data_IF_343149288167
#
_entry.id   IF_343149288167
#
_cell.length_a   1.000
_cell.length_b   1.000
_cell.length_c   1.000
_cell.angle_alpha   90.00
_cell.angle_beta   90.00
_cell.angle_gamma   90.00
#
_symmetry.space_group_name_H-M   'P 1'
#
loop_
_entity.id
_entity.type
_entity.pdbx_description
1 polymer ?
#
# COMPACT_ATOMS: atom_id res chain seq x y z
N UNK A 1 44.25 -3.47 78.60
CA UNK A 1 43.23 -3.28 79.24
C UNK A 1 42.54 -2.21 77.91
N UNK A 2 41.17 -3.38 77.30
CA UNK A 2 40.06 -2.67 76.59
C UNK A 2 39.54 -1.25 76.65
N UNK A 3 39.37 -0.63 75.99
CA UNK A 3 38.03 -0.53 74.89
C UNK A 3 38.13 0.07 73.72
N UNK A 4 37.33 -0.30 72.33
CA UNK A 4 35.91 0.04 71.59
C UNK A 4 35.65 1.60 71.32
N UNK A 5 35.67 1.54 70.05
CA UNK A 5 34.83 2.41 69.23
C UNK A 5 35.30 3.62 68.14
N UNK A 6 35.00 3.40 66.62
CA UNK A 6 33.98 4.19 65.94
C UNK A 6 34.49 5.34 65.20
N UNK A 7 34.29 5.59 64.20
CA UNK A 7 33.84 6.40 62.55
C UNK A 7 34.40 5.45 61.37
N UNK A 8 34.08 5.02 60.33
CA UNK A 8 33.08 5.48 59.47
C UNK A 8 33.53 6.14 58.85
N UNK A 9 34.32 6.47 57.11
CA UNK A 9 33.79 5.50 56.53
C UNK A 9 33.65 6.47 55.09
N UNK A 10 34.74 5.94 53.57
CA UNK A 10 34.43 6.04 52.57
C UNK A 10 35.37 5.19 52.05
N UNK A 11 35.45 4.70 51.12
CA UNK A 11 35.27 4.51 49.61
C UNK A 11 35.86 3.31 48.80
N UNK A 12 35.28 3.29 47.41
CA UNK A 12 36.04 2.14 46.83
C UNK A 12 35.02 0.61 47.17
N UNK A 13 34.25 0.57 46.20
CA UNK A 13 33.58 -1.04 45.63
C UNK A 13 32.81 -0.68 44.23
N UNK A 14 33.86 -1.45 43.42
CA UNK A 14 34.13 -2.65 42.57
C UNK A 14 33.11 -2.56 41.80
N UNK A 15 33.53 -2.84 40.38
CA UNK A 15 32.92 -2.98 38.87
C UNK A 15 31.82 -4.26 39.34
N UNK A 16 30.67 -3.90 38.92
CA UNK A 16 29.66 -4.96 39.11
C UNK A 16 28.94 -4.45 37.64
N UNK A 17 29.21 -5.94 36.79
CA UNK A 17 28.48 -6.73 35.61
C UNK A 17 27.00 -6.27 35.93
N UNK A 18 26.50 -5.43 34.52
CA UNK A 18 25.29 -5.44 33.72
C UNK A 18 24.91 -6.57 33.53
N UNK A 19 23.78 -6.71 34.10
CA UNK A 19 22.96 -7.93 34.30
C UNK A 19 21.56 -6.93 32.86
N UNK A 20 21.13 -8.08 31.96
CA UNK A 20 20.37 -7.45 30.96
C UNK A 20 18.66 -7.88 31.56
N UNK A 21 18.43 -6.73 32.56
CA UNK A 21 17.37 -6.62 32.65
C UNK A 21 16.68 -5.09 32.77
N UNK A 22 17.01 -4.29 32.13
CA UNK A 22 16.23 -3.04 31.85
C UNK A 22 15.15 -2.56 30.58
N UNK A 23 14.61 -3.51 30.49
CA UNK A 23 13.63 -3.57 29.75
C UNK A 23 11.95 -3.64 30.63
N UNK A 24 11.98 -3.11 31.92
CA UNK A 24 10.83 -3.62 32.14
C UNK A 24 10.01 -2.79 32.94
N UNK A 25 10.05 -1.43 32.89
CA UNK A 25 9.73 -0.52 33.63
C UNK A 25 9.25 1.08 33.18
N UNK A 26 8.63 1.48 32.12
CA UNK A 26 7.61 2.37 31.71
C UNK A 26 7.46 3.53 32.88
N UNK A 27 6.90 2.84 33.86
CA UNK A 27 6.71 4.13 35.44
C UNK A 27 8.02 4.90 35.89
N UNK A 28 9.21 3.92 35.83
CA UNK A 28 10.36 4.56 36.45
C UNK A 28 10.75 6.12 35.97
N UNK A 29 10.47 5.68 34.17
CA UNK A 29 10.57 7.17 33.03
C UNK A 29 9.82 7.95 33.29
N UNK A 30 8.51 7.84 33.71
CA UNK A 30 7.72 8.85 33.63
C UNK A 30 8.05 9.79 35.66
N UNK A 31 8.14 9.01 36.14
CA UNK A 31 8.34 9.48 37.37
C UNK A 31 9.48 10.54 37.43
N UNK A 32 10.87 10.33 37.00
CA UNK A 32 11.76 11.18 36.55
C UNK A 32 11.49 12.56 35.75
N UNK A 33 10.83 11.67 34.91
CA UNK A 33 10.19 13.37 34.26
C UNK A 33 9.40 14.55 35.21
N UNK A 34 8.66 14.14 36.44
CA UNK A 34 7.91 14.86 36.99
C UNK A 34 8.76 15.11 38.23
N UNK A 35 9.79 14.90 38.27
CA UNK A 35 11.02 15.38 39.43
C UNK A 35 11.62 16.59 39.26
N UNK A 36 11.37 17.22 38.21
CA UNK A 36 12.32 18.88 37.62
C UNK A 36 14.10 19.09 37.60
N UNK A 37 14.55 17.78 37.40
CA UNK A 37 15.79 17.81 37.76
C UNK A 37 17.05 18.07 36.41
N UNK A 38 17.91 19.07 36.57
CA UNK A 38 18.08 19.68 35.09
C UNK A 38 18.95 18.54 34.38
N UNK A 39 18.79 18.02 32.88
CA UNK A 39 19.28 16.80 32.22
C UNK A 39 20.25 17.59 31.45
N UNK A 40 21.63 17.59 31.71
CA UNK A 40 23.04 17.24 30.77
C UNK A 40 22.22 17.15 29.07
N UNK A 41 22.66 17.89 28.27
CA UNK A 41 22.73 17.73 26.94
C UNK A 41 22.89 16.55 25.93
N UNK A 42 23.22 15.62 26.89
CA UNK A 42 24.49 14.53 25.90
C UNK A 42 23.11 13.25 26.09
N UNK A 43 21.54 13.05 26.00
CA UNK A 43 21.40 12.52 26.84
C UNK A 43 19.30 12.57 25.70
N UNK A 44 19.58 13.58 25.06
CA UNK A 44 18.00 14.37 24.35
C UNK A 44 18.22 12.70 23.18
N UNK A 45 19.21 12.41 22.39
CA UNK A 45 19.04 11.44 21.38
C UNK A 45 18.66 10.06 21.16
N UNK A 46 18.52 9.40 22.65
CA UNK A 46 18.10 7.99 22.37
C UNK A 46 16.64 8.13 23.97
N UNK A 47 15.92 8.95 23.86
CA UNK A 47 14.63 8.86 24.92
C UNK A 47 13.27 9.37 24.29
N UNK A 48 13.18 9.07 22.77
CA UNK A 48 12.47 9.88 21.44
C UNK A 48 11.25 8.52 21.02
N UNK A 49 12.09 7.04 21.10
CA UNK A 49 11.61 6.19 20.73
C UNK A 49 10.51 5.28 20.97
N UNK A 50 9.91 5.85 22.24
CA UNK A 50 8.70 5.10 22.38
C UNK A 50 7.36 6.04 22.91
N UNK A 51 7.60 7.54 21.77
CA UNK A 51 6.22 8.16 21.57
C UNK A 51 5.69 7.43 20.45
N UNK A 52 6.16 7.11 19.65
CA UNK A 52 5.98 6.90 18.00
C UNK A 52 4.80 5.15 18.03
N UNK A 53 4.84 4.51 19.35
CA UNK A 53 4.47 3.08 19.49
C UNK A 53 2.97 4.10 19.78
N UNK A 54 3.15 5.12 20.90
CA UNK A 54 1.83 4.96 21.22
C UNK A 54 0.56 5.83 20.72
N UNK A 55 1.17 6.71 19.51
CA UNK A 55 0.06 7.17 18.67
C UNK A 55 -0.42 5.27 17.45
N UNK A 56 0.49 4.98 17.04
CA UNK A 56 -0.31 3.97 16.46
C UNK A 56 -0.75 2.84 17.02
N UNK A 57 -0.58 2.56 18.35
CA UNK A 57 -1.32 1.63 18.70
C UNK A 57 -2.93 2.75 19.36
N UNK A 58 -2.66 4.02 20.03
CA UNK A 58 -4.12 4.78 20.25
C UNK A 58 -4.70 4.62 18.56
N UNK A 59 -4.54 4.88 17.46
CA UNK A 59 -5.07 5.05 16.31
C UNK A 59 -5.89 3.69 15.88
N UNK A 60 -4.97 2.22 16.37
CA UNK A 60 -5.33 1.13 15.95
C UNK A 60 -6.48 0.77 17.23
N UNK A 61 -6.63 1.52 18.26
CA UNK A 61 -7.96 1.09 19.08
C UNK A 61 -9.01 2.10 18.79
N UNK A 62 -8.83 3.35 18.04
CA UNK A 62 -9.81 4.11 17.46
C UNK A 62 -10.51 3.59 16.55
N UNK A 63 -9.82 2.85 15.48
CA UNK A 63 -10.56 2.11 14.58
C UNK A 63 -11.37 0.86 14.80
N UNK A 64 -10.92 -0.17 16.05
CA UNK A 64 -11.40 -0.61 16.68
C UNK A 64 -13.01 -0.61 17.51
N UNK A 65 -13.31 0.90 18.16
CA UNK A 65 -13.75 1.16 18.60
C UNK A 65 -14.58 1.75 18.31
N UNK A 66 -14.64 2.45 16.47
CA UNK A 66 -15.49 2.99 15.87
C UNK A 66 -16.55 1.34 14.67
N UNK A 67 -15.83 0.04 14.94
CA UNK A 67 -16.40 -1.04 14.18
C UNK A 67 -17.25 -1.29 15.24
N UNK A 68 -16.93 -1.34 17.04
CA UNK A 68 -18.03 -1.62 17.65
C UNK A 68 -19.15 -0.94 17.90
N UNK A 69 -19.23 0.19 17.38
CA UNK A 69 -20.03 1.16 17.56
C UNK A 69 -20.95 1.02 15.90
N UNK A 70 -20.45 0.50 15.05
CA UNK A 70 -21.12 0.62 13.81
C UNK A 70 -22.00 -0.76 13.50
N UNK A 71 -21.33 -1.51 14.45
CA UNK A 71 -21.87 -2.90 14.30
C UNK A 71 -22.90 -3.60 15.35
N UNK A 72 -23.47 -2.51 16.04
CA UNK A 72 -24.58 -3.09 16.84
C UNK A 72 -26.19 -2.81 16.57
N UNK A 73 -25.99 -2.95 15.20
CA UNK A 73 -27.40 -2.78 14.69
C UNK A 73 -27.52 -3.48 13.19
N UNK A 74 -27.88 -5.41 13.03
CA UNK A 74 -27.85 -5.35 12.05
C UNK A 74 -29.20 -6.50 12.62
N UNK A 75 -29.71 -6.92 13.08
CA UNK A 75 -30.59 -7.84 12.89
C UNK A 75 -32.06 -8.03 11.91
N UNK A 76 -32.17 -8.93 10.98
CA UNK A 76 -34.00 -8.93 9.97
C UNK A 76 -33.51 -8.11 8.71
N UNK A 77 -33.92 -9.47 7.78
CA UNK A 77 -34.87 -9.29 6.66
C UNK A 77 -33.58 -8.74 5.31
N UNK A 78 -33.84 -9.35 4.11
CA UNK A 78 -35.58 -10.36 3.54
C UNK A 78 -34.91 -11.06 2.23
N UNK A 79 -35.82 -11.77 2.18
CA UNK A 79 -35.69 -12.87 1.29
C UNK A 79 -36.33 -12.19 0.14
N UNK A 80 -36.19 -13.06 -1.03
CA UNK A 80 -36.73 -13.10 -2.97
C UNK A 80 -35.64 -13.32 -4.03
N UNK A 81 -35.67 -14.15 -4.33
CA UNK A 81 -36.31 -14.72 -5.88
C UNK A 81 -36.68 -13.76 -6.69
N UNK A 82 -36.60 -14.34 -8.55
CA UNK A 82 -37.24 -14.02 -9.48
C UNK A 82 -36.42 -13.60 -10.39
N UNK A 83 -35.74 -15.42 -11.75
CA UNK A 83 -36.53 -15.63 -12.73
C UNK A 83 -35.79 -14.08 -13.61
N UNK A 84 -34.89 -14.55 -14.90
CA UNK A 84 -35.45 -14.81 -16.34
C UNK A 84 -35.81 -13.53 -16.99
N UNK A 85 -34.91 -13.42 -18.34
CA UNK A 85 -35.24 -13.54 -19.98
C UNK A 85 -33.90 -13.01 -20.63
N UNK A 86 -34.06 -12.96 -21.33
CA UNK A 86 -32.84 -12.71 -22.40
C UNK A 86 -33.32 -11.47 -23.63
N UNK A 87 -32.78 -10.80 -23.87
CA UNK A 87 -33.29 -10.14 -25.57
C UNK A 87 -32.39 -10.87 -26.93
N UNK A 88 -33.12 -11.48 -27.93
CA UNK A 88 -32.87 -11.29 -29.10
C UNK A 88 -32.63 -10.86 -29.89
N UNK A 89 -32.55 -10.30 -31.18
CA UNK A 89 -32.63 -9.41 -32.17
C UNK A 89 -31.48 -8.12 -32.71
N UNK A 90 -30.88 -8.59 -33.58
CA UNK A 90 -30.75 -8.78 -35.09
C UNK A 90 -31.43 -7.56 -35.66
N UNK A 91 -30.31 -7.45 -36.60
CA UNK A 91 -30.62 -6.55 -37.95
C UNK A 91 -31.07 -5.13 -38.22
N UNK A 92 -30.21 -4.09 -38.99
CA UNK A 92 -29.51 -4.39 -40.70
C UNK A 92 -29.87 -3.22 -40.91
N UNK A 93 -28.67 -2.78 -42.11
CA UNK A 93 -28.57 -1.68 -42.89
C UNK A 93 -27.57 -0.77 -42.94
N UNK A 94 -27.19 -0.07 -43.74
CA UNK A 94 -26.60 -0.46 -45.35
C UNK A 94 -26.54 0.67 -46.16
N UNK A 95 -25.35 0.98 -46.98
CA UNK A 95 -25.07 1.70 -47.87
C UNK A 95 -24.25 2.98 -47.71
N UNK A 96 -23.08 3.49 -48.39
CA UNK A 96 -22.70 3.04 -49.28
C UNK A 96 -21.68 4.76 -49.72
N UNK A 97 -20.54 4.63 -50.22
CA UNK A 97 -20.40 5.37 -51.11
C UNK A 97 -19.08 6.42 -51.20
N UNK A 98 -17.98 5.88 -51.44
CA UNK A 98 -17.25 7.28 -52.92
C UNK A 98 -16.54 8.21 -52.04
N UNK A 99 -15.24 7.51 -52.18
CA UNK A 99 -14.22 9.08 -52.94
C UNK A 99 -13.72 9.65 -52.66
N UNK A 100 -12.14 9.83 -52.60
CA UNK A 100 -11.84 11.39 -53.27
C UNK A 100 -10.13 11.88 -52.34
N UNK A 101 -8.90 11.75 -52.64
CA UNK A 101 -7.97 11.71 -52.28
C UNK A 101 -7.91 13.45 -52.60
N UNK A 102 -7.20 14.31 -51.70
CA UNK A 102 -6.47 15.37 -52.21
C UNK A 102 -5.39 15.52 -51.13
N UNK A 103 -3.70 15.96 -51.34
CA UNK A 103 -2.48 16.39 -50.67
C UNK A 103 -2.62 17.70 -50.41
N UNK A 104 -1.36 17.68 -49.50
CA UNK A 104 -0.25 18.92 -49.13
C UNK A 104 -1.04 19.77 -48.11
N UNK A 105 -0.28 19.48 -47.04
CA UNK A 105 1.04 19.98 -46.41
C UNK A 105 1.48 21.45 -45.90
N UNK A 106 1.31 21.54 -44.35
CA UNK A 106 1.37 23.03 -43.65
C UNK A 106 2.09 22.73 -41.90
N UNK A 107 2.95 23.32 -41.82
CA UNK A 107 3.51 22.96 -40.34
C UNK A 107 2.96 23.88 -39.51
N UNK A 108 3.19 23.35 -38.01
CA UNK A 108 3.30 24.32 -37.07
C UNK A 108 2.95 24.16 -35.90
N UNK A 109 3.28 23.33 -34.57
CA UNK A 109 3.56 23.86 -33.15
C UNK A 109 2.19 23.54 -32.57
N UNK A 110 1.45 23.09 -31.76
CA UNK A 110 1.34 22.76 -30.16
C UNK A 110 0.67 21.74 -29.60
N UNK A 111 0.99 21.42 -28.42
CA UNK A 111 0.18 20.08 -28.08
C UNK A 111 0.71 18.79 -28.02
N UNK A 112 1.67 18.41 -27.93
CA UNK A 112 1.99 17.04 -27.69
C UNK A 112 0.74 16.44 -26.81
N UNK A 113 -0.59 16.20 -27.30
CA UNK A 113 -1.35 14.81 -26.32
C UNK A 113 -0.34 13.99 -26.30
N UNK A 114 -0.64 13.46 -25.11
CA UNK A 114 -0.23 12.05 -24.97
C UNK A 114 -0.48 11.08 -25.27
N UNK A 115 0.30 10.36 -26.26
CA UNK A 115 -0.27 9.29 -27.40
C UNK A 115 -0.80 8.18 -26.08
N UNK A 116 -2.20 7.64 -26.46
CA UNK A 116 -2.73 6.74 -25.76
C UNK A 116 -2.00 5.66 -26.47
N UNK A 117 -0.99 5.09 -25.16
CA UNK A 117 -0.02 4.29 -25.55
C UNK A 117 -1.03 2.69 -26.06
N UNK A 118 -0.79 2.20 -27.27
CA UNK A 118 -1.92 1.50 -27.66
C UNK A 118 -1.45 -0.40 -26.88
N UNK A 119 -0.91 0.14 -25.85
CA UNK A 119 -0.34 -1.10 -24.72
C UNK A 119 -1.37 -1.28 -23.85
N UNK A 120 -2.64 -0.55 -23.80
CA UNK A 120 -3.59 -0.45 -22.35
C UNK A 120 -4.42 -1.46 -23.21
N UNK A 121 -4.67 -2.94 -22.70
CA UNK A 121 -5.65 -3.76 -22.75
C UNK A 121 -7.44 -3.16 -22.70
N UNK A 122 -8.07 -3.87 -22.85
CA UNK A 122 -9.34 -3.23 -23.24
C UNK A 122 -9.99 -3.01 -21.23
N UNK A 123 -10.94 -2.50 -21.33
CA UNK A 123 -11.40 -2.12 -19.87
C UNK A 123 -12.20 -3.03 -19.07
N UNK A 124 -12.16 -3.76 -18.54
CA UNK A 124 -13.55 -4.20 -17.56
C UNK A 124 -14.69 -4.15 -17.61
N UNK A 125 -15.74 -4.42 -17.59
CA UNK A 125 -17.12 -3.48 -17.12
C UNK A 125 -16.85 -3.03 -15.90
N UNK A 126 -15.81 -3.13 -14.84
CA UNK A 126 -15.50 -1.84 -13.76
C UNK A 126 -14.50 -0.83 -13.84
N UNK A 127 -14.48 -0.77 -15.39
CA UNK A 127 -13.63 0.28 -15.62
C UNK A 127 -11.91 0.17 -15.41
N UNK A 128 -11.35 -1.07 -15.41
CA UNK A 128 -9.94 -1.38 -15.04
C UNK A 128 -9.66 -1.85 -15.99
N UNK A 129 -8.34 -1.42 -16.33
CA UNK A 129 -7.38 -1.94 -17.56
C UNK A 129 -6.08 -3.09 -17.13
N UNK A 130 -5.66 -4.22 -17.21
CA UNK A 130 -4.59 -4.96 -16.69
C UNK A 130 -3.35 -3.74 -16.75
N UNK A 131 -2.91 -3.94 -15.27
CA UNK A 131 -1.59 -3.45 -15.59
C UNK A 131 -0.34 -3.82 -15.67
N UNK A 132 -0.42 -5.16 -16.25
CA UNK A 132 0.53 -5.84 -16.65
C UNK A 132 0.10 -6.53 -17.98
N UNK A 133 0.66 -6.92 -19.05
CA UNK A 133 0.44 -7.39 -19.98
C UNK A 133 1.40 -9.42 -19.72
N UNK A 134 0.89 -10.58 -20.44
CA UNK A 134 1.69 -11.57 -20.75
C UNK A 134 2.45 -12.11 -19.24
N UNK A 135 2.19 -11.71 -18.40
CA UNK A 135 2.13 -12.12 -16.72
C UNK A 135 1.81 -13.14 -16.46
N UNK A 136 2.55 -13.93 -15.27
CA UNK A 136 2.54 -15.04 -14.52
C UNK A 136 1.81 -14.67 -12.97
N UNK A 137 0.63 -15.14 -12.87
CA UNK A 137 -0.03 -15.43 -11.38
C UNK A 137 1.04 -16.02 -10.73
N UNK A 138 1.94 -15.20 -9.45
CA UNK A 138 2.44 -16.22 -8.40
C UNK A 138 1.97 -16.29 -6.96
N UNK A 139 1.07 -15.37 -6.99
CA UNK A 139 0.39 -15.25 -5.62
C UNK A 139 -1.22 -14.72 -5.62
N UNK A 140 -2.03 -15.37 -5.39
CA UNK A 140 -3.38 -15.01 -5.30
C UNK A 140 -3.77 -13.86 -4.10
N UNK A 141 -4.62 -13.57 -4.24
CA UNK A 141 -5.21 -12.97 -3.01
C UNK A 141 -5.63 -13.78 -2.18
N UNK A 142 -5.73 -13.64 -0.79
CA UNK A 142 -6.53 -14.66 0.34
C UNK A 142 -5.36 -15.23 1.13
N UNK A 143 -5.58 -15.94 2.03
CA UNK A 143 -5.54 -16.59 2.81
C UNK A 143 -4.10 -18.19 1.63
N UNK A 144 -2.84 -17.75 2.43
CA UNK A 144 -1.63 -18.62 2.08
C UNK A 144 -0.61 -18.57 3.34
N UNK A 145 0.31 -19.54 3.08
CA UNK A 145 1.59 -19.58 3.75
C UNK A 145 2.09 -18.49 3.46
N UNK A 146 2.90 -17.32 3.97
CA UNK A 146 4.06 -16.54 4.11
C UNK A 146 5.72 -17.25 3.35
N UNK A 147 5.65 -16.68 1.74
CA UNK A 147 6.71 -17.48 1.24
C UNK A 147 8.27 -17.00 1.94
N UNK A 148 8.21 -15.92 2.74
CA UNK A 148 9.45 -15.99 3.76
C UNK A 148 9.35 -16.63 4.91
N UNK A 149 8.66 -17.07 5.68
CA UNK A 149 8.28 -17.66 7.07
C UNK A 149 7.58 -18.74 7.17
N UNK A 150 6.89 -19.19 6.17
CA UNK A 150 6.09 -20.23 6.19
C UNK A 150 4.89 -20.47 6.96
N UNK A 151 4.81 -19.51 7.79
CA UNK A 151 3.72 -18.87 8.91
C UNK A 151 2.35 -18.50 7.93
N UNK A 152 0.91 -19.10 8.59
CA UNK A 152 -0.05 -18.61 8.33
C UNK A 152 0.01 -17.28 7.45
N UNK A 153 -0.07 -16.64 6.64
CA UNK A 153 -0.49 -15.52 6.50
C UNK A 153 -1.60 -15.09 5.35
N UNK A 154 -2.08 -13.92 4.99
CA UNK A 154 -3.10 -13.31 4.51
C UNK A 154 -2.55 -12.20 3.51
N UNK A 155 -2.60 -12.71 2.00
CA UNK A 155 -1.93 -11.58 1.11
C UNK A 155 -2.94 -11.08 0.32
N UNK A 156 -2.94 -9.18 0.58
CA UNK A 156 -3.86 -8.02 0.54
C UNK A 156 -3.70 -8.14 -0.98
N UNK A 157 -2.92 -8.64 -2.26
CA UNK A 157 -3.36 -8.40 -3.34
C UNK A 157 -2.87 -9.29 -4.06
N UNK A 158 -2.55 -8.92 -5.29
CA UNK A 158 -2.18 -10.14 -6.46
C UNK A 158 -0.73 -9.89 -6.60
N UNK A 159 0.17 -11.02 -6.99
CA UNK A 159 1.13 -10.91 -7.26
C UNK A 159 1.50 -11.25 -8.76
N UNK A 160 2.38 -10.79 -9.81
CA UNK A 160 2.02 -10.75 -11.17
C UNK A 160 3.76 -10.88 -11.63
N UNK A 161 4.26 -11.93 -11.75
CA UNK A 161 5.63 -12.38 -12.46
C UNK A 161 5.84 -11.96 -13.65
N UNK A 162 6.81 -11.18 -13.89
CA UNK A 162 7.82 -10.18 -15.00
C UNK A 162 8.88 -9.63 -14.95
N UNK A 163 9.72 -9.77 -15.99
CA UNK A 163 10.91 -8.96 -15.61
C UNK A 163 11.36 -7.64 -14.92
N UNK A 164 12.16 -7.71 -14.25
CA UNK A 164 12.88 -6.42 -13.86
C UNK A 164 12.42 -5.41 -15.06
N UNK A 165 12.03 -4.37 -14.77
CA UNK A 165 11.70 -3.26 -15.74
C UNK A 165 10.82 -3.05 -17.00
N UNK A 166 10.10 -4.55 -17.02
CA UNK A 166 8.64 -4.41 -17.56
C UNK A 166 8.14 -3.30 -17.25
N UNK A 167 7.25 -2.44 -18.25
CA UNK A 167 6.42 -0.91 -17.95
C UNK A 167 4.99 -1.99 -17.03
N UNK A 168 4.84 -0.91 -16.03
CA UNK A 168 3.25 -1.23 -15.22
C UNK A 168 2.51 0.30 -15.53
N UNK A 169 1.27 -0.08 -16.19
CA UNK A 169 0.23 0.63 -16.47
C UNK A 169 -0.32 0.99 -15.17
N UNK A 170 -1.57 2.38 -14.79
CA UNK A 170 -2.57 2.71 -14.43
C UNK A 170 -3.45 1.52 -14.50
N UNK A 171 -4.14 0.91 -13.54
CA UNK A 171 -4.97 0.03 -13.84
C UNK A 171 -6.47 1.26 -14.36
N UNK A 172 -6.55 2.64 -13.28
CA UNK A 172 -7.67 2.45 -13.89
C UNK A 172 -7.34 4.27 -13.56
N UNK A 173 -7.65 5.42 -14.38
CA UNK A 173 -7.58 6.56 -14.27
C UNK A 173 -7.94 7.23 -12.77
N UNK A 174 -7.02 8.32 -12.71
CA UNK A 174 -7.11 8.68 -11.35
C UNK A 174 -5.97 9.58 -11.01
N UNK A 175 -5.64 10.15 -9.55
CA UNK A 175 -4.92 11.12 -9.14
C UNK A 175 -3.81 10.13 -7.81
N UNK A 176 -2.35 10.29 -8.27
CA UNK A 176 -1.54 9.50 -7.73
C UNK A 176 -1.23 10.52 -6.22
N UNK A 177 -1.67 9.25 -5.11
CA UNK A 177 -2.21 9.87 -3.70
C UNK A 177 -0.72 9.74 -3.12
N UNK A 178 0.01 8.53 -3.38
CA UNK A 178 1.54 8.07 -2.87
C UNK A 178 2.36 7.60 -3.68
N UNK A 179 3.71 8.06 -3.93
CA UNK A 179 4.66 8.15 -4.83
C UNK A 179 6.15 7.91 -3.92
N UNK A 180 6.54 6.58 -3.45
CA UNK A 180 7.57 6.64 -2.48
C UNK A 180 8.31 5.61 -2.07
N UNK A 181 9.79 5.92 -1.90
CA UNK A 181 10.56 4.42 -1.21
C UNK A 181 9.92 3.96 0.17
N UNK A 182 9.39 2.81 0.55
CA UNK A 182 9.47 2.38 1.82
C UNK A 182 10.10 1.57 2.55
N UNK A 183 10.82 1.67 3.62
CA UNK A 183 11.77 0.92 3.85
C UNK A 183 11.30 -0.19 4.73
N UNK A 184 9.93 -0.76 4.49
CA UNK A 184 8.58 -1.94 4.82
C UNK A 184 8.24 -2.74 3.42
N UNK A 185 7.07 -3.21 3.85
CA UNK A 185 7.33 -4.36 2.78
C UNK A 185 6.86 -3.87 1.46
N UNK A 186 6.46 -2.86 0.74
CA UNK A 186 6.24 -2.55 -0.74
C UNK A 186 7.24 -1.95 -1.48
N UNK A 187 8.99 -1.60 -0.65
CA UNK A 187 9.43 -0.95 -1.53
C UNK A 187 9.30 0.10 -2.02
N UNK A 188 9.39 0.22 -2.91
CA UNK A 188 9.25 1.36 -3.99
C UNK A 188 7.93 1.46 -4.92
N UNK A 189 7.03 2.24 -4.19
CA UNK A 189 5.36 1.75 -4.52
C UNK A 189 5.17 3.02 -5.26
N UNK A 190 4.03 3.32 -5.86
CA UNK A 190 3.03 3.93 -5.81
C UNK A 190 1.10 3.50 -5.24
N UNK A 191 0.06 4.87 -4.93
CA UNK A 191 -0.48 4.75 -4.64
C UNK A 191 -1.74 5.63 -5.85
N UNK A 192 -2.62 4.98 -6.35
CA UNK A 192 -3.88 5.72 -7.14
C UNK A 192 -5.44 5.78 -6.79
N UNK A 193 -5.81 7.32 -6.65
CA UNK A 193 -6.99 7.65 -6.13
C UNK A 193 -7.41 7.81 -7.13
N UNK A 194 -9.07 6.80 -7.32
CA UNK A 194 -9.77 6.95 -8.26
C UNK A 194 -11.12 8.12 -7.62
N UNK A 195 -11.53 7.98 -8.97
CA UNK A 195 -13.04 9.14 -9.15
C UNK A 195 -14.11 8.20 -8.44
N UNK A 196 -14.23 7.17 -7.86
CA UNK A 196 -15.25 6.77 -6.87
C UNK A 196 -14.78 6.47 -5.61
N UNK A 197 -13.49 7.50 -5.21
CA UNK A 197 -13.03 7.33 -3.77
C UNK A 197 -12.23 5.80 -4.12
N UNK A 198 -11.95 4.89 -4.79
CA UNK A 198 -11.53 3.65 -4.73
C UNK A 198 -9.63 3.99 -4.85
N UNK A 199 -9.21 3.08 -4.72
CA UNK A 199 -7.75 2.97 -5.04
C UNK A 199 -7.55 2.02 -5.52
N UNK A 200 -5.81 2.30 -5.87
CA UNK A 200 -5.18 0.82 -6.26
C UNK A 200 -3.29 1.24 -5.91
N UNK A 201 -2.75 -0.04 -5.98
CA UNK A 201 -1.81 0.01 -5.34
C UNK A 201 -0.52 -0.96 -6.40
N UNK A 202 0.59 -0.31 -6.28
CA UNK A 202 1.69 -0.91 -7.27
C UNK A 202 2.92 -0.79 -6.54
N UNK A 203 3.78 -2.11 -6.04
CA UNK A 203 4.31 -1.98 -4.97
C UNK A 203 5.79 -3.28 -6.19
N UNK A 204 6.92 -2.93 -5.09
CA UNK A 204 8.02 -3.90 -5.72
C UNK A 204 8.60 -2.93 -6.82
N UNK A 205 8.36 -1.72 -6.87
CA UNK A 205 9.08 -1.42 -8.53
C UNK A 205 10.75 -1.30 -8.32
N UNK A 206 11.02 -1.39 -9.48
CA UNK A 206 12.20 -1.23 -10.04
C UNK A 206 12.37 0.96 -10.08
N UNK A 207 11.29 0.92 -10.48
CA UNK A 207 11.13 2.61 -10.58
C UNK A 207 10.10 3.06 -11.09
N UNK A 208 9.81 4.17 -10.32
CA UNK A 208 8.37 4.82 -10.27
C UNK A 208 8.55 5.73 -11.44
N UNK A 209 7.98 6.08 -12.33
CA UNK A 209 7.19 6.62 -13.45
C UNK A 209 6.57 8.42 -12.98
N UNK A 210 6.16 8.87 -11.82
CA UNK A 210 4.88 9.26 -11.15
C UNK A 210 5.48 9.94 -10.19
N UNK A 211 4.73 10.99 -9.95
CA UNK A 211 4.59 11.83 -8.87
C UNK A 211 3.22 12.44 -7.75
N UNK A 212 3.37 12.38 -6.42
CA UNK A 212 2.29 12.63 -5.69
C UNK A 212 1.28 13.73 -6.23
N UNK A 213 0.37 13.84 -6.71
CA UNK A 213 -0.39 14.80 -7.51
C UNK A 213 -0.72 14.77 -8.58
N UNK A 214 0.04 13.90 -9.17
CA UNK A 214 -0.09 13.71 -10.99
C UNK A 214 -1.29 12.92 -11.32
N UNK A 215 -2.13 13.56 -11.85
CA UNK A 215 -3.00 13.25 -12.80
C UNK A 215 -2.78 11.36 -13.93
N UNK A 216 -3.08 11.01 -14.08
CA UNK A 216 -3.25 9.38 -14.54
C UNK A 216 -4.65 9.07 -15.18
N UNK A 217 -4.06 8.21 -16.80
CA UNK A 217 -5.27 7.81 -17.37
C UNK A 217 -4.96 6.47 -17.09
N UNK A 218 -6.45 5.84 -17.57
CA UNK A 218 -5.95 4.21 -17.29
C UNK A 218 -5.26 3.62 -18.51
N UNK A 219 -3.52 2.77 -18.15
CA UNK A 219 -3.30 2.27 -19.09
C UNK A 219 -1.86 3.36 -19.16
N UNK A 220 -2.07 4.49 -18.97
CA UNK A 220 -0.33 5.21 -18.65
C UNK A 220 0.51 4.51 -18.15
N UNK A 221 2.03 4.74 -18.46
CA UNK A 221 3.29 4.18 -17.86
C UNK A 221 2.83 4.82 -16.81
N UNK A 222 3.16 4.19 -15.42
CA UNK A 222 3.57 4.79 -13.89
C UNK A 222 4.71 4.26 -13.40
N UNK A 223 5.15 3.56 -13.90
CA UNK A 223 6.57 2.93 -13.51
C UNK A 223 6.72 1.46 -13.70
N UNK A 224 8.37 0.76 -13.24
CA UNK A 224 8.41 -0.53 -13.74
C UNK A 224 8.77 -1.47 -13.04
N UNK A 225 8.46 -2.90 -13.15
CA UNK A 225 8.31 -3.64 -12.32
C UNK A 225 10.08 -4.18 -11.86
N UNK A 226 9.92 -4.10 -10.84
CA UNK A 226 11.27 -4.77 -9.86
C UNK A 226 10.80 -5.88 -9.13
N UNK A 227 12.33 -5.63 -7.72
CA UNK A 227 11.98 -6.73 -6.44
C UNK A 227 12.37 -5.94 -5.72
N UNK A 228 11.92 -4.71 -5.25
CA UNK A 228 12.30 -4.26 -4.13
C UNK A 228 11.72 -4.49 -3.01
N UNK A 229 11.85 -4.02 -1.48
CA UNK A 229 11.16 -4.42 -0.07
C UNK A 229 11.12 -5.95 0.41
N UNK A 230 10.17 -6.20 0.62
CA UNK A 230 9.51 -8.10 1.09
C UNK A 230 9.53 -8.73 -0.28
N UNK A 231 10.46 -9.11 -1.25
CA UNK A 231 9.58 -9.21 -2.64
C UNK A 231 11.13 -10.85 -2.87
N UNK A 232 10.56 -11.94 -3.09
CA UNK A 232 11.42 -12.97 -3.26
C UNK A 232 11.87 -13.05 -4.95
N UNK A 233 11.60 -12.34 -5.93
CA UNK A 233 11.95 -12.12 -7.11
C UNK A 233 10.88 -10.90 -8.26
N UNK A 234 11.56 -10.54 -9.20
CA UNK A 234 10.82 -9.95 -10.11
C UNK A 234 9.29 -10.25 -9.92
N UNK A 235 8.32 -9.12 -9.59
CA UNK A 235 6.80 -9.35 -10.33
C UNK A 235 6.20 -8.00 -9.64
N UNK A 236 5.08 -7.59 -9.74
CA UNK A 236 4.21 -6.25 -9.21
C UNK A 236 3.20 -7.43 -8.44
N UNK A 237 3.01 -6.54 -6.76
CA UNK A 237 2.05 -6.63 -6.39
C UNK A 237 1.38 -5.61 -6.40
N UNK A 238 0.17 -6.13 -6.92
CA UNK A 238 -0.72 -5.11 -7.04
C UNK A 238 -2.44 -5.38 -6.17
N UNK A 239 -2.95 -4.24 -5.31
CA UNK A 239 -3.73 -4.05 -4.77
C UNK A 239 -4.87 -3.71 -5.21
N UNK A 240 -6.01 -3.52 -4.88
CA UNK A 240 -7.44 -2.87 -5.48
C UNK A 240 -8.42 -2.60 -4.31
N UNK A 241 -8.42 -1.24 -3.77
CA UNK A 241 -9.46 -1.13 -2.50
C UNK A 241 -10.64 -0.36 -3.45
N UNK A 242 -12.03 -0.74 -2.28
CA UNK A 242 -12.93 -0.31 -2.54
C UNK A 242 -12.83 0.99 -1.19
N UNK A 243 -13.62 1.87 -2.10
CA UNK A 243 -13.87 3.10 -0.81
C UNK A 243 -13.90 3.26 0.45
N UNK A 244 -15.07 2.21 0.77
CA UNK A 244 -14.62 2.11 2.52
C UNK A 244 -13.21 1.51 2.86
N UNK A 245 -12.30 1.42 2.09
CA UNK A 245 -10.98 1.12 2.40
C UNK A 245 -11.10 -0.41 2.08
N UNK A 246 -11.98 -1.40 1.84
CA UNK A 246 -11.89 -2.78 2.78
C UNK A 246 -10.59 -3.08 1.18
N UNK A 247 -10.44 -4.21 1.34
CA UNK A 247 -9.08 -4.83 0.01
C UNK A 247 -10.25 -5.99 -0.86
N UNK A 248 -10.49 -6.22 -1.80
CA UNK A 248 -10.44 -6.96 -2.77
C UNK A 248 -9.90 -7.79 -3.87
N UNK A 249 -9.89 -8.83 -4.01
CA UNK A 249 -9.29 -9.61 -5.05
C UNK A 249 -9.21 -8.85 -6.44
N UNK A 250 -8.16 -8.65 -7.03
CA UNK A 250 -8.12 -7.90 -8.22
C UNK A 250 -8.22 -8.95 -9.35
N UNK A 251 -8.31 -10.41 -9.34
CA UNK A 251 -8.91 -11.16 -10.31
C UNK A 251 -10.56 -10.35 -10.81
N UNK A 252 -11.32 -10.33 -9.99
CA UNK A 252 -12.71 -10.06 -9.68
C UNK A 252 -12.75 -8.80 -10.79
N UNK A 253 -11.85 -7.43 -10.39
CA UNK A 253 -12.27 -6.52 -11.04
C UNK A 253 -11.08 -6.81 -12.33
N UNK A 254 -10.44 -7.00 -12.45
CA UNK A 254 -9.65 -7.22 -13.87
C UNK A 254 -10.20 -8.13 -14.97
N UNK A 255 -11.61 -9.15 -14.47
CA UNK A 255 -12.39 -10.22 -15.31
C UNK A 255 -11.10 -10.82 -16.00
N UNK A 256 -10.64 -11.65 -15.30
CA UNK A 256 -9.56 -12.49 -15.23
C UNK A 256 -9.46 -14.24 -14.40
#
# INVERSE_FOLDING_TARGET
MNSISALSGAGEGSLGQLSPLALANPQAALQRLQSGSPMDSGMLASSLEPLMVLESTLQALIVVLMRLLQNGDATAATAGQGTDTAPVGAASGGGGGGGGGQKASGASSAGQASRISADAGPASSAGFVSPLKNYTVTSNYGPRSSPTSGKPDFHDGLDMAQPTGTPIMAAKAGEVVVSQDDSGGYGKWVEIRHADGGRTRYAHMSARGVEKGQKVEAGQEIGKVGSTGNSTGPHLHFEVLKPDGSRVDPKTVLGR
#
